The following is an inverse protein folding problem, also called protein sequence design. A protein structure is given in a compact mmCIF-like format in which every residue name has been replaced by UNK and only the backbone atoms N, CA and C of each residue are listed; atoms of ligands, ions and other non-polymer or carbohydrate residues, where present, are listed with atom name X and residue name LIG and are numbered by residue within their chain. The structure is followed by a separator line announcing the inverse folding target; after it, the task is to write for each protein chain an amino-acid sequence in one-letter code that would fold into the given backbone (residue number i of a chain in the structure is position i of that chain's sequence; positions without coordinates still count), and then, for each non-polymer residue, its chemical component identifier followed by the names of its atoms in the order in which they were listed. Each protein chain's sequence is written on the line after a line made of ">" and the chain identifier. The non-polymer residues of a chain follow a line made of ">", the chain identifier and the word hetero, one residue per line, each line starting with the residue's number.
data_IF_143880622369
#
_entry.id   IF_143880622369
#
_cell.length_a   1.000
_cell.length_b   1.000
_cell.length_c   1.000
_cell.angle_alpha   90.00
_cell.angle_beta   90.00
_cell.angle_gamma   90.00
#
_symmetry.space_group_name_H-M   'P 1'
#
loop_
_entity.id
_entity.type
_entity.pdbx_description
1 polymer ?
#
# COMPACT_ATOMS: atom_id res chain seq x y z
N UNK A 1 9.69 16.17 -6.96
CA UNK A 1 9.86 14.65 -7.12
C UNK A 1 10.07 14.50 -5.71
N UNK A 2 8.97 13.71 -5.12
CA UNK A 2 9.37 12.89 -3.76
C UNK A 2 9.63 11.76 -4.27
N UNK A 3 9.82 10.72 -5.14
CA UNK A 3 10.33 9.59 -5.23
C UNK A 3 12.00 10.07 -6.15
N UNK A 4 12.54 9.70 -6.05
CA UNK A 4 14.09 9.71 -6.51
C UNK A 4 13.68 8.58 -8.22
N UNK A 5 14.58 8.97 -9.20
CA UNK A 5 14.35 8.39 -10.20
C UNK A 5 14.60 6.39 -10.44
N UNK A 6 15.86 6.36 -9.45
CA UNK A 6 15.83 4.67 -9.63
C UNK A 6 14.84 3.94 -9.01
N UNK A 7 14.27 4.41 -7.51
CA UNK A 7 13.59 3.92 -6.69
C UNK A 7 11.97 4.04 -7.76
N UNK A 8 11.79 4.98 -8.32
CA UNK A 8 10.30 4.70 -9.75
C UNK A 8 10.86 4.03 -10.43
N UNK A 9 12.19 3.94 -11.22
CA UNK A 9 12.17 2.46 -12.32
C UNK A 9 12.07 1.46 -11.22
N UNK A 10 12.34 1.34 -10.53
CA UNK A 10 12.45 0.26 -9.38
C UNK A 10 11.00 -0.64 -9.21
N UNK A 11 10.38 0.05 -9.29
CA UNK A 11 8.78 0.07 -8.54
C UNK A 11 8.21 0.01 -9.72
N UNK A 12 8.35 0.63 -10.74
CA UNK A 12 7.71 0.46 -12.18
C UNK A 12 7.66 -1.02 -12.54
N UNK A 13 8.47 -1.75 -12.44
CA UNK A 13 8.97 -3.01 -12.88
C UNK A 13 8.16 -4.17 -11.85
N UNK A 14 7.86 -3.74 -10.57
CA UNK A 14 7.18 -4.61 -9.74
C UNK A 14 5.66 -3.55 -9.67
N UNK A 15 5.17 -2.59 -10.14
CA UNK A 15 3.85 -2.36 -10.75
C UNK A 15 3.15 -2.92 -11.89
N UNK A 16 4.35 -3.77 -12.87
CA UNK A 16 3.78 -4.31 -13.92
C UNK A 16 3.14 -5.75 -13.77
N UNK A 17 3.46 -5.87 -11.71
CA UNK A 17 2.96 -7.41 -11.94
C UNK A 17 1.99 -7.12 -10.55
N UNK A 18 1.11 -6.18 -11.00
CA UNK A 18 -0.14 -5.89 -9.93
C UNK A 18 -1.19 -7.15 -10.80
N UNK A 19 -1.70 -7.57 -10.03
CA UNK A 19 -3.04 -8.67 -10.75
C UNK A 19 -4.56 -7.86 -10.70
N UNK A 20 -4.73 -7.52 -9.97
CA UNK A 20 -5.72 -6.91 -10.18
C UNK A 20 -5.81 -4.99 -9.52
N UNK A 21 -6.80 -4.58 -9.44
CA UNK A 21 -7.03 -2.91 -9.44
C UNK A 21 -6.87 -3.25 -8.02
N UNK A 22 -6.11 -1.94 -7.23
CA UNK A 22 -5.56 -1.80 -5.81
C UNK A 22 -6.21 0.31 -6.21
N UNK A 23 -6.68 0.43 -4.60
CA UNK A 23 -7.34 1.95 -4.63
C UNK A 23 -6.04 2.40 -2.99
N UNK A 24 -5.69 3.41 -3.60
CA UNK A 24 -4.52 3.86 -2.19
C UNK A 24 -5.29 5.10 -1.49
N UNK A 25 -6.00 4.75 -0.43
CA UNK A 25 -6.63 6.03 0.20
C UNK A 25 -6.03 6.35 1.32
N UNK A 26 -6.07 7.87 0.97
CA UNK A 26 -5.15 8.27 1.75
C UNK A 26 -5.47 9.58 3.11
N UNK A 27 -4.85 10.03 4.32
CA UNK A 27 -5.31 10.29 5.46
C UNK A 27 -4.63 11.66 5.64
N UNK A 28 -4.51 13.41 4.76
CA UNK A 28 -3.78 13.84 5.19
C UNK A 28 -4.38 15.03 5.99
N UNK A 29 -3.66 16.01 6.37
CA UNK A 29 -4.09 17.10 6.76
C UNK A 29 -3.06 18.03 6.59
N UNK A 30 -2.83 19.65 6.64
CA UNK A 30 -2.29 20.77 6.19
C UNK A 30 -0.83 21.06 6.38
N UNK A 31 -0.54 19.92 6.99
CA UNK A 31 1.20 20.13 7.15
C UNK A 31 2.25 19.46 6.50
N UNK A 32 3.52 19.88 6.58
CA UNK A 32 4.55 19.56 5.48
C UNK A 32 4.14 17.86 5.19
N UNK A 33 4.28 17.63 6.15
CA UNK A 33 4.29 15.99 6.27
C UNK A 33 3.37 15.22 5.37
N UNK A 34 2.31 15.74 5.84
CA UNK A 34 1.04 15.33 5.19
C UNK A 34 0.94 16.02 3.85
N UNK A 35 2.03 17.00 3.15
CA UNK A 35 1.69 17.23 1.79
C UNK A 35 2.77 16.11 1.07
N UNK A 36 3.52 16.22 1.93
CA UNK A 36 5.32 15.18 1.30
C UNK A 36 4.29 13.50 1.32
N UNK A 37 3.34 13.41 1.83
CA UNK A 37 2.68 11.88 1.92
C UNK A 37 1.45 11.82 0.40
N UNK A 38 1.43 13.14 0.43
CA UNK A 38 -0.02 13.26 -0.75
C UNK A 38 0.82 13.55 -1.82
N UNK A 39 1.80 13.78 -1.93
CA UNK A 39 2.93 13.76 -3.59
C UNK A 39 3.56 12.84 -3.37
N UNK A 40 3.72 11.85 -2.38
CA UNK A 40 4.40 10.70 -2.64
C UNK A 40 3.65 9.61 -2.97
N UNK A 41 1.93 9.79 -2.54
CA UNK A 41 1.14 8.70 -2.80
C UNK A 41 0.69 8.91 -4.36
N UNK A 42 0.62 9.99 -4.42
CA UNK A 42 0.24 11.05 -5.99
C UNK A 42 0.98 10.13 -7.10
N UNK A 43 2.24 10.30 -6.79
CA UNK A 43 3.36 9.71 -7.60
C UNK A 43 3.40 8.39 -7.88
N UNK A 44 3.22 7.25 -6.87
CA UNK A 44 2.79 6.05 -7.12
C UNK A 44 1.48 5.77 -7.69
N UNK A 45 0.47 6.47 -7.64
CA UNK A 45 -1.30 6.40 -8.69
C UNK A 45 -0.71 6.32 -9.95
N UNK A 46 -0.07 7.67 -10.17
CA UNK A 46 0.52 7.77 -11.91
C UNK A 46 1.06 7.19 -12.29
N UNK A 47 1.72 6.23 -11.78
CA UNK A 47 2.97 5.54 -12.17
C UNK A 47 1.89 4.17 -13.11
N UNK A 48 0.56 3.99 -12.41
CA UNK A 48 0.02 2.27 -12.76
C UNK A 48 -0.98 2.79 -13.39
N UNK A 49 -2.28 2.69 -13.96
CA UNK A 49 -3.65 2.95 -14.93
C UNK A 49 -4.18 1.46 -13.60
N UNK A 50 -3.73 0.86 -12.37
CA UNK A 50 -4.59 -0.10 -12.27
C UNK A 50 -4.31 0.56 -10.45
N UNK A 51 -4.36 1.72 -10.45
CA UNK A 51 -3.82 2.35 -8.98
C UNK A 51 -5.28 3.73 -8.88
N UNK A 52 -5.85 3.46 -7.97
CA UNK A 52 -6.58 4.83 -7.72
C UNK A 52 -6.88 5.82 -6.81
N UNK A 53 -6.71 6.35 -6.53
CA UNK A 53 -6.09 7.47 -5.30
C UNK A 53 -7.65 8.07 -4.44
N UNK A 54 -7.79 7.67 -3.33
CA UNK A 54 -9.03 7.64 -2.96
C UNK A 54 -8.78 8.53 -1.37
N UNK A 55 -9.69 9.81 -1.16
CA UNK A 55 -9.60 10.80 0.46
C UNK A 55 -10.19 9.23 1.30
N UNK A 56 -9.27 8.82 2.90
CA UNK A 56 -9.78 7.88 3.41
C UNK A 56 -9.54 8.91 5.48
N UNK A 57 -10.33 7.96 6.23
CA UNK A 57 -9.55 8.41 7.42
C UNK A 57 -9.63 8.06 8.31
N UNK A 58 -8.45 7.74 9.03
CA UNK A 58 -7.52 7.09 9.77
C UNK A 58 -7.03 7.53 11.18
N UNK A 59 -6.78 6.67 12.30
CA UNK A 59 -6.61 6.72 12.80
C UNK A 59 -5.49 7.53 13.68
N UNK A 60 -4.42 7.79 12.77
CA UNK A 60 -3.10 8.18 12.51
C UNK A 60 -3.09 8.91 11.13
N UNK A 61 -2.65 10.36 11.38
CA UNK A 61 -2.32 11.16 9.92
C UNK A 61 -1.23 11.73 10.20
N UNK A 62 -0.72 12.22 9.18
CA UNK A 62 -0.73 11.57 7.85
C UNK A 62 -0.27 9.83 7.75
N UNK A 63 -1.34 9.66 6.85
CA UNK A 63 -1.50 8.05 6.36
C UNK A 63 -1.89 7.90 5.27
N UNK A 64 -1.84 6.57 4.92
CA UNK A 64 -2.67 5.82 3.71
C UNK A 64 -2.58 4.86 3.54
N UNK A 65 -3.60 3.81 3.41
CA UNK A 65 -4.11 2.19 3.18
C UNK A 65 -4.21 1.96 1.46
N UNK A 66 -3.11 0.71 1.33
CA UNK A 66 -3.58 0.02 -0.05
C UNK A 66 -4.67 -0.77 0.51
N UNK A 67 -6.00 -1.33 -0.32
CA UNK A 67 -6.58 -2.36 -0.83
C UNK A 67 -7.01 -2.10 -2.01
N UNK A 68 -7.88 -3.37 -1.74
CA UNK A 68 -8.86 -3.92 -2.92
C UNK A 68 -10.26 -2.84 -3.17
N UNK A 69 -10.65 -2.92 -4.48
CA UNK A 69 -11.86 -1.93 -4.83
C UNK A 69 -12.67 -2.17 -4.29
N UNK A 70 -13.17 -3.36 -3.86
CA UNK A 70 -14.20 -4.32 -3.21
C UNK A 70 -13.76 -4.65 -2.02
N UNK A 71 -12.95 -4.49 -0.87
CA UNK A 71 -12.87 -4.39 0.25
C UNK A 71 -12.11 -3.69 1.33
N UNK A 72 -13.11 -3.33 2.43
CA UNK A 72 -12.64 -2.67 3.23
C UNK A 72 -11.10 -2.60 4.44
N UNK A 73 -10.58 -4.17 3.66
CA UNK A 73 -9.61 -4.70 4.55
C UNK A 73 -8.14 -4.46 3.97
N UNK A 74 -7.26 -4.17 4.40
CA UNK A 74 -5.81 -3.36 3.60
C UNK A 74 -5.06 -3.20 4.67
N UNK A 75 -3.73 -2.73 3.82
CA UNK A 75 -2.67 -2.61 4.78
C UNK A 75 -2.28 -1.01 4.53
N UNK A 76 -2.40 -0.47 6.14
CA UNK A 76 -2.08 0.67 6.38
C UNK A 76 -0.50 1.01 6.43
N UNK A 77 -0.21 2.27 6.21
CA UNK A 77 1.16 3.03 6.54
C UNK A 77 0.95 4.26 7.44
N UNK A 78 1.84 4.50 8.01
CA UNK A 78 1.71 5.92 9.27
C UNK A 78 2.96 6.65 8.20
N UNK A 79 2.58 7.54 8.09
CA UNK A 79 3.61 8.14 7.35
C UNK A 79 4.29 7.25 6.01
N UNK A 80 5.42 7.89 5.08
CA UNK A 80 6.58 7.56 4.11
C UNK A 80 7.21 6.33 4.02
N UNK A 81 7.05 5.16 3.97
CA UNK A 81 7.75 3.94 3.97
C UNK A 81 8.84 3.74 3.02
N UNK A 82 9.87 4.38 3.41
CA UNK A 82 10.82 4.70 2.04
C UNK A 82 12.23 3.99 3.39
N UNK A 83 13.23 3.83 2.51
CA UNK A 83 14.77 3.29 3.32
C UNK A 83 14.26 1.72 3.44
N UNK A 84 13.97 1.09 4.76
CA UNK A 84 14.07 -0.27 4.91
C UNK A 84 12.92 -0.74 4.79
N UNK A 85 11.94 0.13 4.81
CA UNK A 85 10.60 -0.58 4.61
C UNK A 85 9.76 -0.33 3.05
N UNK A 86 10.53 0.54 2.45
CA UNK A 86 10.36 0.32 0.76
C UNK A 86 9.96 -1.35 0.15
N UNK A 87 10.45 -2.34 0.77
CA UNK A 87 10.30 -3.52 0.28
C UNK A 87 9.00 -3.75 1.13
N UNK A 88 8.42 -3.58 1.75
CA UNK A 88 7.42 -3.70 2.73
C UNK A 88 6.33 -3.07 1.68
N UNK A 89 6.56 -1.69 1.30
CA UNK A 89 5.58 -1.00 0.14
C UNK A 89 5.28 -1.58 -0.58
N UNK A 90 6.54 -2.30 -1.28
CA UNK A 90 6.50 -3.44 -2.57
C UNK A 90 5.40 -4.51 -2.29
N UNK A 91 5.79 -5.15 -1.41
CA UNK A 91 4.90 -6.32 -0.86
C UNK A 91 3.47 -6.17 -0.76
N UNK A 92 3.19 -5.06 0.34
CA UNK A 92 1.88 -4.55 0.07
C UNK A 92 1.16 -4.16 -0.81
N UNK A 93 1.45 -3.92 -1.81
CA UNK A 93 1.03 -3.41 -3.08
C UNK A 93 0.86 -4.54 -3.76
N UNK A 94 2.04 -5.40 -4.43
CA UNK A 94 1.43 -6.89 -4.72
C UNK A 94 0.66 -7.76 -4.03
N UNK A 95 0.34 -7.93 -2.94
CA UNK A 95 -0.29 -9.26 -1.94
C UNK A 95 -1.71 -8.40 -1.96
N UNK A 96 -1.54 -7.31 -1.74
CA UNK A 96 -3.10 -6.49 -1.50
C UNK A 96 -4.03 -6.87 -3.28
N UNK A 97 -3.19 -6.51 -4.52
CA UNK A 97 -3.64 -6.99 -5.88
C UNK A 97 -3.69 -8.57 -5.63
N UNK A 98 -3.42 -9.34 -5.33
CA UNK A 98 -4.16 -10.45 -5.28
C UNK A 98 -2.53 -11.60 -5.33
N UNK A 99 -1.92 -11.67 -5.40
CA UNK A 99 -0.60 -12.16 -5.48
C UNK A 99 0.01 -12.69 -4.16
N UNK A 100 0.06 -14.07 -4.28
CA UNK A 100 0.21 -14.77 -3.62
C UNK A 100 1.55 -14.48 -2.38
N UNK A 101 1.58 -14.27 -0.87
CA UNK A 101 3.11 -14.26 -0.21
C UNK A 101 3.96 -15.59 -0.63
N UNK A 102 5.26 -15.01 -0.52
CA UNK A 102 6.40 -16.81 -0.75
C UNK A 102 6.18 -17.10 0.67
N UNK A 103 5.71 -17.51 1.07
CA UNK A 103 5.36 -18.49 2.55
C UNK A 103 5.11 -20.07 1.89
N UNK A 104 5.05 -21.03 3.47
CA UNK A 104 4.02 -22.15 2.69
C UNK A 104 2.87 -21.96 2.53
N UNK A 105 2.44 -22.94 2.48
CA UNK A 105 0.75 -23.41 2.63
C UNK A 105 0.18 -23.54 3.77
N UNK A 106 1.53 -24.19 4.51
CA UNK A 106 0.76 -24.39 6.34
C UNK A 106 0.71 -23.35 6.74
N UNK A 107 1.79 -22.50 6.81
CA UNK A 107 1.90 -21.59 7.55
C UNK A 107 0.55 -20.19 6.90
N UNK A 108 0.53 -20.56 5.65
CA UNK A 108 -0.74 -19.49 5.07
C UNK A 108 -2.26 -20.08 5.69
N UNK A 109 -2.28 -21.79 5.91
CA UNK A 109 -3.39 -22.16 6.49
C UNK A 109 -3.55 -21.76 7.82
N UNK A 110 -2.02 -21.73 8.94
CA UNK A 110 -2.11 -21.14 10.55
C UNK A 110 -2.58 -19.76 10.84
N UNK A 111 -2.13 -18.51 9.83
CA UNK A 111 -2.73 -17.60 9.78
C UNK A 111 -3.93 -17.85 9.65
N UNK A 112 -4.66 -18.02 8.54
CA UNK A 112 -5.79 -17.91 8.14
C UNK A 112 -6.66 -18.51 9.25
N UNK A 113 -6.28 -19.45 10.07
CA UNK A 113 -7.52 -20.22 11.16
C UNK A 113 -7.12 -19.07 12.09
N UNK A 114 -6.43 -18.16 12.46
CA UNK A 114 -5.88 -17.02 13.53
C UNK A 114 -6.76 -15.54 13.14
N UNK A 115 -7.50 -15.84 11.93
CA UNK A 115 -8.23 -14.93 11.50
C UNK A 115 -9.75 -14.99 12.23
N UNK A 116 -10.04 -15.33 13.15
CA UNK A 116 -11.64 -15.86 14.06
C UNK A 116 -10.71 -15.09 15.06
N UNK A 117 -10.26 -14.21 15.48
CA UNK A 117 -9.79 -13.77 17.49
C UNK A 117 -9.40 -12.48 17.24
N UNK A 118 -10.57 -11.76 15.97
CA UNK A 118 -9.93 -9.91 16.43
C UNK A 118 -11.46 -9.24 16.41
N UNK A 119 -12.24 -10.02 17.25
CA UNK A 119 -13.30 -9.22 18.03
C UNK A 119 -12.49 -7.95 18.87
N UNK A 120 -12.22 -6.80 18.58
CA UNK A 120 -11.72 -5.94 19.18
C UNK A 120 -12.43 -4.71 18.79
#
# INVERSE_FOLDING_TARGET
>A
MALDKEIKAQLAGYLDLLEQDIVLKVSVATDENSQKLLEFVTEIADMSPKIRLENGSFSRTPSFSVEREEEDFGIAFAGIPLGHEFTSLILALLQVSGRPPKISDDIIAQIKKNQHAASF
#
